data_IF_192574266149
#
_entry.id   IF_192574266149
#
_cell.length_a   1.000
_cell.length_b   1.000
_cell.length_c   1.000
_cell.angle_alpha   90.00
_cell.angle_beta   90.00
_cell.angle_gamma   90.00
#
_symmetry.space_group_name_H-M   'P 1'
#
loop_
_entity.id
_entity.type
_entity.pdbx_description
1 polymer ?
#
# COMPACT_ATOMS: atom_id res chain seq x y z
N UNK A 1 -15.49 -18.94 5.81
CA UNK A 1 -15.66 -17.64 5.65
C UNK A 1 -14.91 -16.56 6.36
N UNK A 2 -14.17 -16.73 7.71
CA UNK A 2 -13.06 -16.14 8.31
C UNK A 2 -11.72 -16.01 8.01
N UNK A 3 -11.04 -17.55 7.22
CA UNK A 3 -10.09 -17.43 6.68
C UNK A 3 -9.75 -16.15 5.77
N UNK A 4 -10.87 -16.18 4.75
CA UNK A 4 -11.02 -15.53 3.52
C UNK A 4 -10.87 -13.98 3.99
N UNK A 5 -11.68 -13.69 4.68
CA UNK A 5 -12.19 -12.17 5.20
C UNK A 5 -10.42 -11.41 6.01
N UNK A 6 -9.73 -12.56 6.76
CA UNK A 6 -8.41 -12.14 7.59
C UNK A 6 -7.43 -11.61 6.08
N UNK A 7 -7.65 -13.09 4.86
CA UNK A 7 -6.54 -12.71 4.24
C UNK A 7 -6.92 -11.26 3.15
N UNK A 8 -8.24 -11.23 2.58
CA UNK A 8 -8.83 -9.88 2.33
C UNK A 8 -8.80 -8.38 3.16
N UNK A 9 -8.30 -8.48 4.38
CA UNK A 9 -8.07 -8.19 5.66
C UNK A 9 -6.58 -7.60 5.03
N UNK A 10 -5.80 -8.51 5.37
CA UNK A 10 -4.29 -7.84 5.02
C UNK A 10 -4.13 -7.33 3.54
N UNK A 11 -4.44 -7.34 2.61
CA UNK A 11 -4.48 -6.81 1.61
C UNK A 11 -4.94 -5.73 1.55
N UNK A 12 -6.08 -5.32 2.08
CA UNK A 12 -6.83 -4.40 2.37
C UNK A 12 -5.82 -3.07 3.33
N UNK A 13 -5.28 -3.53 3.87
CA UNK A 13 -4.20 -2.36 4.90
C UNK A 13 -3.14 -1.98 4.38
N UNK A 14 -2.56 -2.79 3.01
CA UNK A 14 -1.61 -2.51 2.24
C UNK A 14 -2.19 -1.19 1.45
N UNK A 15 -3.38 -1.13 0.85
CA UNK A 15 -3.94 -0.29 0.12
C UNK A 15 -3.50 -0.04 -1.33
N UNK A 16 -3.96 -1.22 -2.07
CA UNK A 16 -3.02 -1.31 -3.37
C UNK A 16 -3.86 -0.49 -3.82
N UNK A 17 -4.69 0.12 -4.25
CA UNK A 17 -5.62 1.39 -4.81
C UNK A 17 -4.38 2.93 -4.81
N UNK A 18 -3.89 3.29 -3.66
CA UNK A 18 -2.83 3.99 -3.70
C UNK A 18 -1.69 3.94 -4.64
N UNK A 19 -1.04 2.64 -4.86
CA UNK A 19 -0.14 2.36 -5.61
C UNK A 19 0.38 2.83 -6.69
N UNK A 20 -0.96 3.07 -6.74
CA UNK A 20 -0.80 3.80 -8.53
C UNK A 20 -0.22 5.06 -8.86
N UNK A 21 -0.45 5.88 -7.64
CA UNK A 21 0.30 6.81 -7.51
C UNK A 21 1.94 6.99 -7.53
N UNK A 22 2.35 5.72 -6.14
CA UNK A 22 3.72 5.60 -6.38
C UNK A 22 3.94 5.44 -7.89
N UNK A 23 3.14 4.51 -8.51
CA UNK A 23 3.48 3.74 -9.44
C UNK A 23 4.06 5.18 -10.93
N UNK A 24 2.53 6.09 -10.83
CA UNK A 24 2.81 7.42 -12.05
C UNK A 24 4.30 8.12 -11.54
N UNK A 25 4.37 8.00 -9.82
CA UNK A 25 5.61 8.97 -9.53
C UNK A 25 7.10 8.69 -10.27
N UNK A 26 7.06 7.21 -9.75
CA UNK A 26 8.12 6.46 -10.68
C UNK A 26 8.36 6.13 -11.97
N UNK A 27 7.72 6.27 -12.60
CA UNK A 27 6.73 6.19 -14.50
C UNK A 27 7.56 7.50 -15.16
N UNK A 28 7.34 8.95 -14.13
CA UNK A 28 7.76 10.13 -14.43
C UNK A 28 8.82 9.86 -14.29
N UNK A 29 9.17 10.13 -13.15
CA UNK A 29 11.19 9.63 -13.25
C UNK A 29 11.70 8.90 -13.43
N UNK A 30 11.41 7.74 -13.59
CA UNK A 30 12.27 6.73 -15.13
C UNK A 30 12.14 7.53 -16.64
N UNK A 31 10.87 7.93 -16.93
CA UNK A 31 10.97 8.87 -18.37
C UNK A 31 11.99 9.96 -18.76
N UNK A 32 11.35 11.10 -17.16
CA UNK A 32 12.62 11.84 -17.38
C UNK A 32 14.06 11.60 -17.25
N UNK A 33 14.38 10.61 -16.38
CA UNK A 33 16.09 9.81 -16.32
C UNK A 33 16.18 9.83 -17.69
N UNK A 34 15.11 8.83 -18.49
CA UNK A 34 15.48 8.75 -19.86
C UNK A 34 15.84 9.81 -20.68
N UNK A 35 15.21 10.43 -20.88
CA UNK A 35 15.31 12.19 -21.54
C UNK A 35 16.04 12.60 -21.21
N UNK A 36 16.87 13.02 -20.15
CA UNK A 36 17.54 14.31 -19.58
C UNK A 36 19.22 13.53 -19.89
N UNK A 37 19.20 12.18 -19.35
CA UNK A 37 20.24 11.78 -19.50
C UNK A 37 21.09 10.47 -20.70
N UNK A 38 20.32 10.72 -21.11
CA UNK A 38 19.65 9.73 -22.80
C UNK A 38 20.24 8.29 -22.24
N UNK A 39 19.76 7.57 -21.14
CA UNK A 39 19.78 6.30 -20.85
C UNK A 39 18.69 5.12 -20.90
N UNK A 40 18.75 4.22 -21.11
CA UNK A 40 17.75 2.67 -20.88
C UNK A 40 17.42 2.96 -20.09
N UNK A 41 15.82 2.69 -19.85
CA UNK A 41 15.72 2.00 -18.38
C UNK A 41 15.05 0.38 -18.42
N UNK A 42 15.63 -0.16 -17.51
CA UNK A 42 15.46 -1.67 -17.99
C UNK A 42 13.58 -1.99 -17.18
N UNK A 43 12.93 -2.14 -18.15
CA UNK A 43 11.49 -2.51 -17.26
C UNK A 43 11.69 -3.85 -16.44
N UNK A 44 12.40 -4.45 -16.41
CA UNK A 44 12.53 -5.63 -15.50
C UNK A 44 13.15 -4.67 -13.92
N UNK A 45 13.92 -3.73 -14.21
CA UNK A 45 14.66 -3.17 -12.96
C UNK A 45 12.94 -2.05 -12.41
N UNK A 46 12.65 -1.63 -13.25
CA UNK A 46 11.30 -0.69 -12.83
C UNK A 46 10.38 -1.19 -12.07
N UNK A 47 9.87 -2.12 -12.63
CA UNK A 47 8.87 -3.43 -11.87
C UNK A 47 9.53 -3.76 -10.81
N UNK A 48 10.49 -4.59 -10.36
CA UNK A 48 11.31 -4.93 -9.03
C UNK A 48 11.10 -3.68 -8.13
N UNK A 49 12.05 -2.26 -8.40
CA UNK A 49 11.48 -1.02 -7.81
C UNK A 49 10.40 -0.56 -7.31
N UNK A 50 9.53 -0.88 -8.43
CA UNK A 50 8.38 -0.64 -8.21
C UNK A 50 7.33 -1.50 -6.70
N UNK A 51 7.94 -2.99 -7.08
CA UNK A 51 7.29 -3.67 -6.48
C UNK A 51 7.96 -3.10 -4.61
N UNK A 52 8.89 -3.04 -4.84
CA UNK A 52 9.77 -2.31 -3.60
C UNK A 52 8.93 -1.80 -2.95
N UNK A 53 8.86 -0.39 -3.61
CA UNK A 53 8.48 0.69 -3.36
C UNK A 53 6.78 0.50 -2.39
N UNK A 54 6.02 -0.55 -3.50
CA UNK A 54 4.92 -0.64 -3.06
C UNK A 54 4.48 -1.63 -1.60
N UNK A 55 5.60 -2.33 -1.59
CA UNK A 55 5.62 -2.92 -0.18
C UNK A 55 6.18 -2.35 0.58
N UNK A 56 7.02 -0.97 0.67
CA UNK A 56 7.35 -0.11 1.68
C UNK A 56 6.26 0.83 2.12
N UNK A 57 5.15 1.60 1.06
CA UNK A 57 4.10 1.99 0.94
C UNK A 57 2.96 1.39 2.15
N UNK A 58 3.21 0.16 1.88
CA UNK A 58 1.78 -1.02 2.41
C UNK A 58 1.92 -1.13 3.48
N UNK A 59 3.27 -1.29 3.93
CA UNK A 59 4.05 -1.58 5.45
C UNK A 59 3.60 -0.66 6.09
N UNK A 60 3.53 0.86 5.51
CA UNK A 60 3.25 2.30 6.55
C UNK A 60 2.21 2.60 6.40
N UNK A 61 1.19 2.42 5.56
CA UNK A 61 -0.54 2.47 5.67
C UNK A 61 -0.74 1.61 6.39
N UNK A 62 -0.48 -0.05 6.77
CA UNK A 62 -0.62 -0.85 7.72
C UNK A 62 -0.19 -0.22 8.95
N UNK A 63 1.04 0.06 9.02
CA UNK A 63 1.56 0.57 10.23
C UNK A 63 0.04 1.92 11.16
N UNK A 64 0.10 2.77 9.73
CA UNK A 64 -0.70 4.09 10.35
C UNK A 64 -2.32 3.54 10.83
N UNK A 65 -2.98 2.26 10.20
CA UNK A 65 -4.25 1.68 10.46
C UNK A 65 -4.46 1.51 11.57
N UNK A 66 -2.92 0.65 12.12
CA UNK A 66 -2.69 0.11 13.26
C UNK A 66 -2.66 1.23 14.39
N UNK A 67 -1.63 2.29 14.38
CA UNK A 67 -1.49 3.17 15.13
C UNK A 67 -2.86 3.88 15.44
N UNK A 68 -3.40 4.38 14.45
CA UNK A 68 -5.12 5.19 14.47
C UNK A 68 -6.17 4.44 15.00
N UNK A 69 -5.90 2.81 15.12
CA UNK A 69 -6.70 2.03 15.50
C UNK A 69 -8.33 2.42 16.08
N UNK A 70 -7.58 3.39 17.58
CA UNK A 70 -8.86 3.94 18.15
C UNK A 70 -9.52 4.91 17.95
N UNK A 71 -8.93 5.74 17.38
CA UNK A 71 -9.84 6.63 16.79
C UNK A 71 -10.35 6.31 15.48
N UNK A 72 -9.97 5.38 14.61
CA UNK A 72 -10.94 4.76 13.81
C UNK A 72 -12.08 4.39 13.63
N UNK A 73 -11.92 3.37 15.11
CA UNK A 73 -13.51 2.75 15.40
C UNK A 73 -14.14 3.77 15.48
N UNK A 74 -14.23 4.68 16.29
CA UNK A 74 -15.35 5.93 16.44
C UNK A 74 -15.58 6.66 14.96
N UNK A 75 -15.02 6.60 14.14
CA UNK A 75 -15.11 7.17 13.27
C UNK A 75 -15.97 7.01 12.07
N UNK A 76 -16.82 7.60 11.27
CA UNK A 76 -18.22 7.27 10.72
C UNK A 76 -18.30 6.58 9.78
N UNK A 77 -17.32 6.65 8.79
CA UNK A 77 -16.62 5.49 7.89
C UNK A 77 -15.48 4.34 8.16
N UNK A 78 -14.28 5.08 8.59
CA UNK A 78 -13.00 4.14 9.08
C UNK A 78 -13.24 3.49 9.91
N UNK A 79 -14.25 2.87 10.63
CA UNK A 79 -14.67 1.62 11.60
C UNK A 79 -14.82 0.50 10.76
N UNK A 80 -15.06 0.84 9.51
CA UNK A 80 -15.73 -0.74 8.73
C UNK A 80 -13.97 -1.07 8.16
N UNK A 81 -12.92 0.04 7.83
CA UNK A 81 -11.18 -0.86 8.03
C UNK A 81 -10.89 -1.87 8.70
N UNK A 82 -9.85 -3.04 8.14
CA UNK A 82 -9.69 -4.09 8.57
C UNK A 82 -9.44 -4.77 9.65
N UNK A 83 -8.53 -3.28 10.66
CA UNK A 83 -8.54 -3.73 12.09
C UNK A 83 -9.46 -3.16 12.59
N UNK A 84 -10.12 -2.40 12.57
CA UNK A 84 -11.07 -1.76 13.77
C UNK A 84 -12.71 -2.35 13.20
N UNK A 85 -12.47 -3.41 12.57
CA UNK A 85 -13.53 -3.98 12.11
C UNK A 85 -13.65 -5.55 12.67
N UNK A 86 -12.23 -5.44 13.29
CA UNK A 86 -11.82 -7.40 13.76
C UNK A 86 -11.62 -7.76 12.33
N UNK A 87 -11.74 -7.77 11.07
CA UNK A 87 -11.02 -8.64 10.19
C UNK A 87 -10.11 -9.11 9.94
N UNK A 88 -9.07 -8.30 10.84
CA UNK A 88 -7.49 -8.32 10.86
C UNK A 88 -7.38 -8.02 12.49
N UNK A 89 -7.17 -8.95 13.65
CA UNK A 89 -6.83 -8.72 14.77
C UNK A 89 -5.56 -7.67 15.47
N UNK A 90 -6.29 -6.94 16.34
CA UNK A 90 -5.02 -5.78 17.03
C UNK A 90 -3.95 -6.26 17.35
N UNK A 91 -3.89 -7.85 18.01
CA UNK A 91 -3.20 -8.52 18.84
C UNK A 91 -3.10 -9.82 18.18
N UNK A 92 -1.45 -10.20 18.10
CA UNK A 92 -1.42 -11.14 17.25
C UNK A 92 -0.86 -12.25 19.02
#
# INVERSE_FOLDING_TARGET
MAFSKFIFGLISLMRPLEWSKSFGNMAIAALTTAIVFGVVISPLKFVAGFVAVALLWGGLYTLNDYTDRKADAEHPVKKARAIPSKAVPEKI
#
